data_IF_818654191231
#
_entry.id   IF_818654191231
#
_cell.length_a   1.000
_cell.length_b   1.000
_cell.length_c   1.000
_cell.angle_alpha   90.00
_cell.angle_beta   90.00
_cell.angle_gamma   90.00
#
_symmetry.space_group_name_H-M   'P 1'
#
loop_
_entity.id
_entity.type
_entity.pdbx_description
1 polymer ?
#
# COMPACT_ATOMS: atom_id res chain seq x y z
N UNK A 1 2.15 -5.79 17.74
CA UNK A 1 0.47 -5.84 17.42
C UNK A 1 0.67 -5.03 15.15
N UNK A 2 0.44 -6.22 14.76
CA UNK A 2 0.86 -6.02 13.41
C UNK A 2 -0.19 -5.08 13.20
N UNK A 3 0.29 -4.02 12.54
CA UNK A 3 -0.68 -2.76 12.00
C UNK A 3 -2.09 -3.41 10.95
N UNK A 4 -2.81 -3.58 11.14
CA UNK A 4 -4.07 -3.91 10.24
C UNK A 4 -4.31 -3.01 9.21
N UNK A 5 -4.43 -3.00 8.02
CA UNK A 5 -4.42 -2.16 6.81
C UNK A 5 -5.74 -0.65 6.89
N UNK A 6 -6.99 -1.64 7.67
CA UNK A 6 -7.74 -0.69 8.24
C UNK A 6 -7.29 0.05 9.35
N UNK A 7 -6.63 -0.36 10.55
CA UNK A 7 -6.38 0.88 11.40
C UNK A 7 -5.17 1.60 10.81
N UNK A 8 -4.62 1.48 10.03
CA UNK A 8 -3.40 1.76 9.71
C UNK A 8 -4.38 3.24 8.79
N UNK A 9 -5.07 2.80 7.90
CA UNK A 9 -6.21 4.14 6.84
C UNK A 9 -6.60 4.81 8.12
N UNK A 10 -7.38 4.37 9.32
CA UNK A 10 -8.09 5.32 10.26
C UNK A 10 -7.30 6.22 10.94
N UNK A 11 -6.12 5.66 11.18
CA UNK A 11 -5.21 6.20 12.12
C UNK A 11 -4.68 7.61 11.38
N UNK A 12 -4.18 7.30 9.78
CA UNK A 12 -3.54 8.06 8.95
C UNK A 12 -4.55 9.38 8.55
N UNK A 13 -5.86 8.95 8.43
CA UNK A 13 -6.80 9.74 7.99
C UNK A 13 -7.25 10.49 9.57
N UNK A 14 -7.35 9.91 10.62
CA UNK A 14 -7.44 10.89 12.30
C UNK A 14 -6.09 12.26 11.96
N UNK A 15 -4.77 11.75 11.59
CA UNK A 15 -3.91 11.98 12.33
C UNK A 15 -3.88 13.86 11.05
N UNK A 16 -4.23 13.36 9.69
CA UNK A 16 -4.79 14.50 8.73
C UNK A 16 -5.35 15.62 9.63
N UNK A 17 -7.05 14.96 10.00
CA UNK A 17 -8.12 15.37 10.11
C UNK A 17 -7.38 16.72 11.37
N UNK A 18 -6.60 16.31 11.57
CA UNK A 18 -6.56 17.03 13.16
C UNK A 18 -5.82 18.00 12.05
N UNK A 19 -5.46 18.41 11.15
CA UNK A 19 -4.47 19.70 10.60
C UNK A 19 -5.87 19.88 9.50
N UNK A 20 -6.67 19.27 8.76
CA UNK A 20 -7.34 19.87 7.48
C UNK A 20 -8.83 18.97 8.03
N UNK A 21 -9.90 19.59 8.66
CA UNK A 21 -11.23 18.92 8.51
C UNK A 21 -12.25 18.31 7.83
N UNK A 22 -11.11 18.34 6.30
CA UNK A 22 -11.68 17.88 5.02
C UNK A 22 -11.34 16.28 4.74
N UNK A 23 -10.31 15.95 5.76
CA UNK A 23 -10.21 14.85 5.91
C UNK A 23 -10.91 13.74 6.94
N UNK A 24 -12.46 14.15 7.04
CA UNK A 24 -13.39 14.13 7.37
C UNK A 24 -13.93 11.84 6.67
N UNK A 25 -14.51 11.28 7.43
CA UNK A 25 -14.73 9.93 6.94
C UNK A 25 -15.34 10.05 5.14
N UNK A 26 -16.57 10.96 5.25
CA UNK A 26 -17.22 11.22 4.15
C UNK A 26 -16.89 11.94 3.06
N UNK A 27 -16.06 12.95 3.70
CA UNK A 27 -15.18 13.41 2.39
C UNK A 27 -13.84 12.77 1.59
N UNK A 28 -12.94 11.87 2.21
CA UNK A 28 -12.13 11.09 2.07
C UNK A 28 -13.41 9.71 1.35
N UNK A 29 -14.02 9.09 1.49
CA UNK A 29 -14.51 8.24 1.02
C UNK A 29 -15.36 9.05 -0.65
N UNK A 30 -15.84 10.03 -0.47
CA UNK A 30 -16.51 10.43 -1.38
C UNK A 30 -15.06 10.58 -2.98
N UNK A 31 -14.12 10.94 -1.97
CA UNK A 31 -13.27 11.34 -3.14
C UNK A 31 -12.30 9.83 -3.80
N UNK A 32 -12.22 9.30 -2.95
CA UNK A 32 -11.93 8.06 -3.13
C UNK A 32 -12.94 6.94 -4.02
N UNK A 33 -14.37 7.45 -4.24
CA UNK A 33 -15.84 6.92 -5.20
C UNK A 33 -16.16 5.84 -4.62
N UNK A 34 -16.48 6.11 -2.63
CA UNK A 34 -17.31 4.79 -2.36
C UNK A 34 -17.86 5.39 -1.01
N UNK A 35 -18.76 4.88 -0.74
CA UNK A 35 -19.84 5.09 0.53
C UNK A 35 -19.11 5.18 1.51
N UNK A 36 -19.70 6.57 2.12
CA UNK A 36 -18.72 6.63 3.88
C UNK A 36 -18.99 5.47 4.65
N UNK A 37 -19.99 4.44 4.50
CA UNK A 37 -20.45 3.29 5.14
C UNK A 37 -19.26 2.13 4.97
N UNK A 38 -18.98 2.05 3.69
CA UNK A 38 -17.99 1.11 3.17
C UNK A 38 -16.79 1.54 3.54
N UNK A 39 -15.80 2.40 3.30
CA UNK A 39 -14.73 3.16 3.81
C UNK A 39 -14.92 2.69 5.37
N UNK A 40 -15.67 3.26 6.41
CA UNK A 40 -16.17 2.49 7.83
C UNK A 40 -15.49 1.11 8.08
N UNK A 41 -16.18 0.27 7.29
CA UNK A 41 -15.93 -1.09 7.41
C UNK A 41 -14.67 -1.56 7.33
N UNK A 42 -14.00 -1.01 6.03
CA UNK A 42 -12.69 -1.22 6.09
C UNK A 42 -11.91 -0.60 7.09
N UNK A 43 -12.23 0.88 7.47
CA UNK A 43 -11.04 1.37 8.73
C UNK A 43 -11.82 0.44 10.08
N UNK A 44 -12.47 -0.42 10.43
CA UNK A 44 -12.81 -1.32 10.98
C UNK A 44 -12.21 -2.50 11.02
N UNK A 45 -11.20 -2.74 10.03
CA UNK A 45 -11.22 -4.19 9.86
C UNK A 45 -12.22 -5.06 9.56
N UNK A 46 -13.56 -4.84 9.18
CA UNK A 46 -14.43 -5.98 8.25
C UNK A 46 -13.73 -6.97 6.98
N UNK A 47 -13.41 -7.92 7.27
CA UNK A 47 -12.83 -8.95 6.37
C UNK A 47 -13.70 -9.76 5.26
N UNK A 48 -14.87 -9.00 5.28
CA UNK A 48 -16.13 -9.07 3.76
C UNK A 48 -15.81 -8.18 3.16
N UNK A 49 -15.01 -7.01 3.11
CA UNK A 49 -15.16 -5.65 3.02
C UNK A 49 -13.52 -5.65 2.32
N UNK A 50 -13.22 -5.32 0.67
CA UNK A 50 -11.91 -5.31 0.46
C UNK A 50 -11.74 -3.88 -0.73
N UNK A 51 -10.69 -3.27 -0.91
CA UNK A 51 -10.66 -2.33 -1.62
C UNK A 51 -10.14 -3.15 -3.17
N UNK A 52 -10.16 -2.36 -4.28
CA UNK A 52 -9.69 -2.67 -5.31
C UNK A 52 -8.11 -1.98 -5.31
N UNK A 53 -7.53 -2.15 -6.30
CA UNK A 53 -6.14 -1.57 -6.25
C UNK A 53 -6.58 -0.38 -6.87
N UNK A 54 -7.51 0.01 -7.76
CA UNK A 54 -7.51 1.23 -8.22
C UNK A 54 -7.59 2.01 -7.08
N UNK A 55 -8.93 1.78 -6.11
CA UNK A 55 -9.40 2.43 -4.89
C UNK A 55 -8.39 2.56 -3.47
N UNK A 56 -7.33 1.70 -3.55
CA UNK A 56 -6.36 1.61 -2.73
C UNK A 56 -5.10 2.52 -3.49
N UNK A 57 -4.99 2.96 -4.46
CA UNK A 57 -4.29 3.72 -4.91
C UNK A 57 -4.69 5.28 -4.74
N UNK A 58 -6.03 5.26 -5.30
CA UNK A 58 -6.72 6.72 -4.46
C UNK A 58 -7.00 7.15 -3.25
N UNK A 59 -6.57 6.04 -2.08
CA UNK A 59 -6.88 6.36 -1.22
C UNK A 59 -5.10 6.84 -0.48
N UNK A 60 -4.20 5.94 -0.91
CA UNK A 60 -2.89 6.70 -0.88
C UNK A 60 -2.94 7.51 -0.90
N UNK A 61 -2.71 7.90 -2.26
CA UNK A 61 -2.83 9.51 -2.83
C UNK A 61 -3.61 10.88 -2.16
N UNK A 62 -5.19 10.22 -1.76
CA UNK A 62 -5.64 11.04 -0.55
C UNK A 62 -5.11 11.45 0.65
N UNK A 63 -4.30 9.80 1.21
CA UNK A 63 -3.58 10.43 2.91
C UNK A 63 -2.38 10.49 2.44
N UNK A 64 -1.43 11.13 1.51
CA UNK A 64 -0.77 11.12 0.84
C UNK A 64 0.63 10.01 1.67
N UNK A 65 0.21 8.77 1.01
CA UNK A 65 1.29 7.41 1.34
C UNK A 65 1.52 6.78 0.00
N UNK A 66 2.48 6.02 0.58
CA UNK A 66 3.21 5.32 -0.42
C UNK A 66 2.11 3.86 -0.87
N UNK A 67 1.20 3.88 -2.48
CA UNK A 67 0.59 3.21 -2.70
C UNK A 67 1.14 0.94 -2.49
N UNK A 68 2.66 1.30 -2.77
CA UNK A 68 2.42 -0.18 -2.55
C UNK A 68 2.89 -0.85 -1.31
N UNK A 69 3.05 0.09 -0.58
CA UNK A 69 2.82 0.21 0.88
C UNK A 69 1.48 -0.16 1.45
N UNK A 70 0.61 0.41 0.98
CA UNK A 70 -0.71 0.75 1.35
C UNK A 70 -1.66 -0.99 0.78
N UNK A 71 -0.78 -1.20 -0.24
CA UNK A 71 -1.61 -2.49 -0.89
C UNK A 71 -0.77 -3.56 -0.24
N UNK A 72 0.49 -3.40 0.07
CA UNK A 72 1.27 -4.58 1.00
C UNK A 72 0.67 -4.83 2.62
N UNK A 73 0.11 -3.55 2.87
CA UNK A 73 -0.76 -4.02 4.26
C UNK A 73 -2.27 -4.49 3.88
N UNK A 74 -2.79 -4.45 2.67
CA UNK A 74 -4.04 -5.24 2.32
C UNK A 74 -3.63 -6.38 1.45
N UNK A 75 -2.53 -7.06 2.21
CA UNK A 75 -1.84 -8.36 1.55
C UNK A 75 -2.08 -8.91 -0.35
N UNK A 76 -1.77 -7.63 -0.68
CA UNK A 76 -1.68 -7.21 -2.16
C UNK A 76 -0.40 -6.62 -2.79
N UNK A 77 0.67 -7.00 -3.92
CA UNK A 77 1.23 -6.71 -4.54
C UNK A 77 0.95 -5.47 -6.10
N UNK A 78 1.58 -4.28 -6.04
CA UNK A 78 0.70 -4.14 -7.16
C UNK A 78 1.19 -4.71 -8.48
N UNK A 79 -0.48 -4.51 -9.42
CA UNK A 79 -0.54 -4.93 -10.67
C UNK A 79 0.60 -5.22 -11.78
N UNK A 80 1.77 -4.05 -11.82
CA UNK A 80 2.33 -3.84 -12.63
C UNK A 80 4.15 -4.42 -11.99
N UNK A 81 4.02 -4.33 -10.90
CA UNK A 81 5.17 -5.29 -9.99
C UNK A 81 4.92 -7.14 -10.21
N UNK A 82 3.49 -7.71 -10.32
CA UNK A 82 3.36 -9.37 -10.05
C UNK A 82 3.43 -9.21 -11.91
N UNK A 83 2.72 -8.48 -13.32
CA UNK A 83 3.41 -8.22 -14.46
C UNK A 83 5.26 -8.60 -14.72
N UNK A 84 5.87 -7.66 -13.95
CA UNK A 84 7.14 -7.46 -13.92
C UNK A 84 7.88 -9.10 -13.61
N UNK A 85 7.14 -9.64 -12.46
CA UNK A 85 8.10 -11.04 -11.94
C UNK A 85 7.37 -12.34 -12.63
N UNK A 86 6.22 -11.95 -13.60
CA UNK A 86 5.46 -12.84 -14.38
C UNK A 86 6.53 -12.97 -15.96
N UNK A 87 7.33 -11.91 -16.10
CA UNK A 87 8.03 -11.83 -17.37
C UNK A 87 9.19 -13.22 -17.22
N UNK A 88 9.86 -13.09 -15.84
CA UNK A 88 10.67 -13.63 -15.59
C UNK A 88 10.60 -14.15 -14.29
N UNK A 89 9.76 -15.43 -14.32
CA UNK A 89 9.10 -15.94 -12.74
C UNK A 89 10.41 -16.85 -11.95
N UNK A 90 10.90 -17.57 -12.87
CA UNK A 90 12.27 -18.13 -11.95
C UNK A 90 13.38 -17.26 -11.47
N UNK A 91 14.06 -16.08 -12.36
CA UNK A 91 14.63 -15.56 -12.26
C UNK A 91 14.03 -14.30 -10.78
N UNK A 92 13.02 -14.02 -10.93
CA UNK A 92 12.10 -13.38 -9.39
C UNK A 92 12.06 -13.91 -8.73
N UNK A 93 11.76 -15.21 -8.57
CA UNK A 93 11.19 -15.76 -7.49
C UNK A 93 12.75 -15.84 -6.95
N UNK A 94 13.57 -16.64 -7.48
CA UNK A 94 15.17 -16.98 -7.31
C UNK A 94 15.50 -15.92 -6.13
N UNK A 95 15.88 -14.42 -6.86
CA UNK A 95 16.50 -13.19 -6.12
C UNK A 95 15.51 -12.88 -4.82
N UNK A 96 13.93 -12.77 -5.11
CA UNK A 96 12.79 -12.13 -3.89
C UNK A 96 13.69 -13.32 -2.91
N UNK A 97 13.38 -14.49 -3.11
CA UNK A 97 13.93 -15.63 -1.59
C UNK A 97 15.10 -15.22 -1.58
N UNK A 98 16.16 -15.16 -2.18
CA UNK A 98 17.72 -14.32 -1.56
C UNK A 98 17.62 -13.39 -1.28
N UNK A 99 16.84 -12.37 -1.34
CA UNK A 99 16.77 -10.82 -0.55
C UNK A 99 15.86 -10.87 1.05
N UNK A 100 15.29 -12.65 1.34
CA UNK A 100 14.51 -12.08 2.74
C UNK A 100 15.64 -12.36 3.87
N UNK A 101 16.80 -12.92 3.43
CA UNK A 101 17.61 -12.81 4.73
C UNK A 101 18.72 -11.92 4.58
N UNK A 102 18.49 -10.86 3.63
CA UNK A 102 19.45 -9.93 3.67
C UNK A 102 18.46 -8.12 4.40
N UNK A 103 19.72 -7.56 5.05
CA UNK A 103 19.49 -6.64 5.69
C UNK A 103 19.00 -5.10 4.89
N UNK A 104 18.03 -4.49 5.49
CA UNK A 104 16.82 -3.53 4.42
C UNK A 104 18.09 -2.65 3.90
N UNK A 105 19.35 -1.92 4.55
CA UNK A 105 20.26 -1.31 4.15
C UNK A 105 21.28 -1.97 2.54
N UNK A 106 21.14 -3.50 3.15
CA UNK A 106 21.57 -4.04 1.70
C UNK A 106 20.87 -4.07 0.68
N UNK A 107 19.76 -3.90 0.23
CA UNK A 107 18.68 -4.29 -0.35
C UNK A 107 18.79 -3.04 -0.73
N UNK A 108 18.53 -1.90 -0.21
CA UNK A 108 18.64 -0.65 -0.62
C UNK A 108 19.92 -0.03 -1.36
N UNK A 109 21.10 -0.95 -1.13
CA UNK A 109 22.32 -0.72 -2.28
C UNK A 109 22.05 -1.40 -3.48
N UNK A 110 21.38 -2.50 -3.37
CA UNK A 110 21.16 -2.89 -4.90
C UNK A 110 20.29 -2.20 -5.71
N UNK A 111 19.29 -1.83 -4.82
CA UNK A 111 18.13 -1.33 -6.05
C UNK A 111 18.88 0.14 -6.34
N UNK A 112 19.67 0.54 -5.72
CA UNK A 112 20.38 2.38 -6.01
C UNK A 112 21.43 1.21 -6.90
N UNK A 113 21.80 0.76 -7.01
CA UNK A 113 22.99 -0.23 -8.36
C UNK A 113 21.80 -0.06 -9.66
N UNK A 114 20.62 -0.53 -9.51
CA UNK A 114 19.75 -1.22 -10.11
C UNK A 114 19.01 0.03 -10.74
N UNK A 115 19.35 1.47 -10.55
CA UNK A 115 18.70 2.52 -10.48
C UNK A 115 20.01 3.62 -11.15
N UNK A 116 21.45 3.47 -10.75
CA UNK A 116 22.29 4.63 -11.04
C UNK A 116 22.54 3.93 -12.26
N UNK A 117 22.58 2.86 -13.34
CA UNK A 117 23.02 2.59 -14.33
C UNK A 117 24.06 1.35 -14.07
N UNK A 118 24.45 1.14 -12.71
CA UNK A 118 25.77 0.48 -11.93
C UNK A 118 25.68 -0.94 -11.92
N UNK A 119 25.29 -1.53 -12.85
CA UNK A 119 25.01 -2.99 -13.06
C UNK A 119 26.02 -3.55 -14.05
#
# INVERSE_FOLDING_TARGET
MTTTFGSFVRKQREKLRKANRDFSLRQVAARIGVEPSYLSKIERGDHKVYLTEAKIRLLAAELGEDPDVLLALSGKVSRDVQEIIRKRPELFAHLIRELKEIPDHAVLRIAREVRDGKW
#
